data_IF_533415899741
#
_entry.id   IF_533415899741
#
_cell.length_a   1.000
_cell.length_b   1.000
_cell.length_c   1.000
_cell.angle_alpha   90.00
_cell.angle_beta   90.00
_cell.angle_gamma   90.00
#
_symmetry.space_group_name_H-M   'P 1'
#
loop_
_entity.id
_entity.type
_entity.pdbx_description
1 polymer ?
#
# COMPACT_ATOMS: atom_id res chain seq x y z
N UNK A 1 10.12 -4.93 22.93
CA UNK A 1 10.27 -6.10 22.28
C UNK A 1 8.90 -6.33 20.92
N UNK A 2 9.02 -7.10 20.26
CA UNK A 2 7.98 -7.31 19.16
C UNK A 2 6.94 -8.16 19.92
N UNK A 3 5.63 -7.42 20.13
CA UNK A 3 4.75 -8.50 20.79
C UNK A 3 3.42 -8.90 20.11
N UNK A 4 3.68 -8.35 18.37
CA UNK A 4 3.13 -9.06 17.48
C UNK A 4 3.71 -10.06 16.87
N UNK A 5 2.58 -11.30 16.63
CA UNK A 5 2.79 -12.67 16.37
C UNK A 5 3.06 -12.35 14.65
N UNK A 6 4.05 -13.01 14.23
CA UNK A 6 4.89 -12.87 13.05
C UNK A 6 4.24 -13.54 11.68
N UNK A 7 3.66 -14.55 12.31
CA UNK A 7 2.27 -15.29 11.39
C UNK A 7 0.75 -13.84 11.11
N UNK A 8 0.74 -13.48 11.57
CA UNK A 8 -0.33 -11.66 11.76
C UNK A 8 0.71 -11.10 10.47
N UNK A 9 1.67 -10.64 10.88
CA UNK A 9 2.44 -9.91 9.91
C UNK A 9 2.30 -10.84 9.10
N UNK A 10 2.94 -11.86 8.36
CA UNK A 10 2.84 -12.47 7.23
C UNK A 10 1.73 -12.46 6.25
N UNK A 11 0.58 -12.92 7.50
CA UNK A 11 -0.71 -13.04 6.44
C UNK A 11 -1.25 -11.47 6.25
N UNK A 12 -0.67 -10.19 6.68
CA UNK A 12 -1.23 -8.75 6.56
C UNK A 12 -0.49 -8.52 4.87
N UNK A 13 1.02 -8.75 5.14
CA UNK A 13 1.78 -8.75 3.48
C UNK A 13 1.46 -9.61 2.39
N UNK A 14 0.98 -10.33 2.85
CA UNK A 14 0.49 -11.05 1.37
C UNK A 14 -0.78 -10.59 1.00
N UNK A 15 -1.57 -9.99 2.11
CA UNK A 15 -3.10 -9.41 1.49
C UNK A 15 -2.45 -8.53 1.28
N UNK A 16 -1.90 -7.69 1.94
CA UNK A 16 -1.52 -6.24 0.91
C UNK A 16 -0.96 -6.33 -0.23
N UNK A 17 0.07 -7.56 -0.46
CA UNK A 17 0.46 -7.36 -1.82
C UNK A 17 -0.58 -7.61 -2.96
N UNK A 18 -1.55 -8.87 -2.92
CA UNK A 18 -2.43 -8.80 -3.38
C UNK A 18 -3.70 -7.46 -3.80
N UNK A 19 -3.75 -7.13 -2.52
CA UNK A 19 -4.23 -5.01 -2.68
C UNK A 19 -3.82 -4.41 -3.56
N UNK A 20 -2.46 -4.27 -3.25
CA UNK A 20 -1.25 -3.55 -4.55
C UNK A 20 -1.87 -4.04 -5.93
N UNK A 21 -2.03 -5.17 -6.06
CA UNK A 21 -1.80 -5.95 -7.16
C UNK A 21 -3.72 -6.16 -8.27
N UNK A 22 -4.81 -5.77 -7.36
CA UNK A 22 -5.62 -5.62 -8.57
C UNK A 22 -6.19 -4.14 -7.77
N UNK A 23 -5.13 -2.85 -7.08
CA UNK A 23 -5.72 -1.44 -7.82
C UNK A 23 -4.71 -1.31 -8.70
N UNK A 24 -5.67 -0.40 -9.91
CA UNK A 24 -5.29 -0.12 -10.98
C UNK A 24 -4.01 1.01 -10.50
N UNK A 25 -2.64 0.18 -11.20
CA UNK A 25 -1.77 1.54 -10.82
C UNK A 25 -1.88 2.62 -11.79
N UNK A 26 -2.48 3.40 -11.63
CA UNK A 26 -2.36 4.94 -11.56
C UNK A 26 -1.01 5.81 -11.97
N UNK A 27 -0.24 5.15 -13.03
CA UNK A 27 1.18 4.98 -12.96
C UNK A 27 1.92 4.28 -13.67
N UNK A 28 1.01 3.90 -15.30
CA UNK A 28 2.00 3.70 -16.06
C UNK A 28 2.75 4.88 -17.17
N UNK A 29 2.32 5.84 -16.71
CA UNK A 29 2.45 6.88 -17.68
C UNK A 29 3.77 8.12 -17.09
N UNK A 30 4.79 7.98 -17.71
CA UNK A 30 5.73 9.13 -18.12
C UNK A 30 6.81 9.25 -17.02
N UNK A 31 7.80 8.66 -16.87
CA UNK A 31 9.36 8.39 -16.02
C UNK A 31 10.51 9.07 -17.79
N UNK A 32 9.92 8.80 -18.93
CA UNK A 32 11.13 9.22 -20.31
C UNK A 32 10.44 9.11 -21.43
N UNK A 33 9.55 10.45 -21.90
CA UNK A 33 10.26 11.34 -23.30
C UNK A 33 9.98 12.54 -22.81
N UNK A 34 10.22 13.45 -22.33
CA UNK A 34 10.25 14.96 -21.99
C UNK A 34 11.23 15.10 -23.45
N UNK A 35 11.15 14.44 -24.44
CA UNK A 35 11.22 15.35 -25.55
C UNK A 35 10.31 15.50 -27.03
N UNK A 36 10.26 16.70 -27.66
CA UNK A 36 9.20 17.11 -28.79
C UNK A 36 8.06 16.18 -29.07
N UNK A 37 7.27 17.53 -28.83
CA UNK A 37 6.68 17.66 -30.03
C UNK A 37 5.20 17.65 -30.24
N UNK A 38 4.08 18.90 -29.88
CA UNK A 38 3.22 18.90 -30.46
C UNK A 38 1.68 19.27 -29.97
N UNK A 39 1.04 20.50 -29.72
CA UNK A 39 -0.26 20.54 -28.95
C UNK A 39 -1.73 19.46 -29.67
N UNK A 40 -2.22 18.35 -29.31
CA UNK A 40 -3.37 18.05 -29.63
C UNK A 40 -4.48 17.47 -28.44
N UNK A 41 -5.49 18.78 -28.19
CA UNK A 41 -7.11 18.51 -28.12
C UNK A 41 -6.95 17.60 -26.38
N UNK A 42 -8.18 18.98 -25.83
CA UNK A 42 -8.37 18.38 -24.69
C UNK A 42 -9.40 17.33 -24.64
N UNK A 43 -9.51 15.83 -24.35
CA UNK A 43 -9.79 15.12 -23.95
C UNK A 43 -10.06 14.92 -22.36
N UNK A 44 -11.17 15.22 -21.78
CA UNK A 44 -11.55 14.75 -20.76
C UNK A 44 -12.28 13.20 -20.69
N UNK A 45 -10.55 12.76 -20.44
CA UNK A 45 -10.95 11.34 -19.98
C UNK A 45 -11.79 11.18 -18.40
N UNK A 46 -12.98 11.51 -18.35
CA UNK A 46 -13.51 11.07 -17.16
C UNK A 46 -13.77 9.43 -17.68
N UNK A 47 -12.94 8.76 -17.15
CA UNK A 47 -12.48 7.48 -17.07
C UNK A 47 -14.13 7.24 -16.50
N UNK A 48 -14.99 6.34 -16.49
CA UNK A 48 -16.04 6.04 -15.75
C UNK A 48 -16.08 5.44 -14.96
N UNK A 49 -15.97 6.16 -13.26
CA UNK A 49 -15.74 5.55 -12.30
C UNK A 49 -16.02 4.42 -11.72
N UNK A 50 -16.97 3.43 -12.60
CA UNK A 50 -18.29 2.67 -12.29
C UNK A 50 -17.90 1.29 -12.79
N UNK A 51 -16.53 0.22 -12.09
CA UNK A 51 -16.69 -0.67 -11.66
C UNK A 51 -16.16 -0.86 -9.86
N UNK A 52 -17.18 -0.45 -8.80
CA UNK A 52 -17.23 -1.28 -7.97
C UNK A 52 -16.80 -2.69 -7.62
N UNK A 53 -15.41 -2.70 -8.11
CA UNK A 53 -14.73 -3.94 -7.89
C UNK A 53 -15.20 -4.35 -6.74
N UNK A 54 -15.95 -4.94 -6.60
CA UNK A 54 -16.35 -5.96 -5.11
C UNK A 54 -15.12 -6.59 -4.36
N UNK A 55 -13.71 -5.75 -4.39
CA UNK A 55 -12.74 -6.82 -3.61
C UNK A 55 -12.71 -6.45 -2.48
N UNK A 56 -13.21 -7.44 -1.69
CA UNK A 56 -13.55 -7.74 -0.43
C UNK A 56 -11.88 -7.97 -0.20
N UNK A 57 -10.66 -7.72 -0.66
CA UNK A 57 -9.48 -8.08 -0.08
C UNK A 57 -9.36 -6.76 0.45
N UNK A 58 -9.96 -5.43 0.11
CA UNK A 58 -9.47 -3.93 1.27
C UNK A 58 -10.23 -4.16 2.53
N UNK A 59 -11.41 -5.08 2.62
CA UNK A 59 -11.78 -5.18 3.37
C UNK A 59 -11.40 -5.93 4.76
N UNK A 60 -10.76 -7.26 3.65
CA UNK A 60 -10.20 -8.82 4.64
C UNK A 60 -9.05 -7.34 5.23
N UNK A 61 -8.17 -6.69 4.60
CA UNK A 61 -7.01 -6.66 5.13
C UNK A 61 -7.38 -5.44 6.02
N UNK A 62 -8.52 -4.31 6.18
CA UNK A 62 -9.14 -3.75 7.11
C UNK A 62 -8.99 -4.69 8.38
N UNK A 63 -9.92 -5.63 8.16
CA UNK A 63 -10.40 -6.18 9.32
C UNK A 63 -9.00 -6.59 10.03
N UNK A 64 -8.45 -7.59 9.26
CA UNK A 64 -7.22 -8.02 10.04
C UNK A 64 -5.99 -6.99 10.98
N UNK A 65 -6.26 -5.65 10.23
CA UNK A 65 -5.58 -4.26 11.41
C UNK A 65 -6.20 -4.22 12.13
N UNK A 66 -7.52 -4.09 11.80
CA UNK A 66 -9.03 -3.91 13.14
C UNK A 66 -8.26 -5.01 14.22
N UNK A 67 -8.18 -6.19 14.02
CA UNK A 67 -8.29 -7.16 14.96
C UNK A 67 -6.92 -7.31 15.73
N UNK A 68 -6.01 -6.11 15.93
CA UNK A 68 -4.94 -6.32 15.87
C UNK A 68 -5.08 -5.08 17.22
N UNK A 69 -4.93 -5.33 18.78
CA UNK A 69 -4.47 -4.56 19.66
C UNK A 69 -3.41 -3.03 19.31
N UNK A 70 -3.95 -1.81 20.00
CA UNK A 70 -2.95 -0.72 20.04
C UNK A 70 -1.39 -0.66 19.57
N UNK A 71 -1.14 -1.78 20.45
CA UNK A 71 0.74 -1.80 20.80
C UNK A 71 0.68 -2.85 19.40
N UNK A 72 0.06 -3.95 19.27
CA UNK A 72 0.64 -4.58 17.55
C UNK A 72 0.44 -3.69 16.27
N UNK A 73 -0.67 -2.49 16.14
CA UNK A 73 -0.86 -1.62 15.33
C UNK A 73 0.88 -0.67 15.37
N UNK A 74 0.68 -0.39 16.30
CA UNK A 74 2.18 0.47 16.38
C UNK A 74 3.18 -0.47 16.15
N UNK A 75 3.19 -1.44 16.28
CA UNK A 75 4.61 -1.86 15.77
C UNK A 75 4.39 -2.49 14.61
N UNK A 76 3.28 -2.37 13.94
CA UNK A 76 2.89 -3.11 12.65
C UNK A 76 3.72 -1.29 12.00
N UNK A 77 3.70 -0.86 12.31
CA UNK A 77 3.69 0.56 11.23
C UNK A 77 5.62 1.14 11.57
N UNK A 78 5.59 0.40 12.32
CA UNK A 78 7.20 0.43 13.22
C UNK A 78 8.10 -0.56 12.04
N UNK A 79 7.66 -1.72 12.11
CA UNK A 79 7.78 -2.47 10.86
C UNK A 79 7.93 -1.96 9.29
N UNK A 80 6.59 -1.30 9.15
CA UNK A 80 6.45 -0.69 7.68
C UNK A 80 7.84 0.20 7.52
N UNK A 81 7.92 1.04 8.61
CA UNK A 81 9.01 2.11 8.25
C UNK A 81 10.31 1.32 8.23
N UNK A 82 10.88 1.01 9.04
CA UNK A 82 12.19 -0.60 8.88
C UNK A 82 12.26 -1.12 7.80
N UNK A 83 10.99 -1.60 6.97
CA UNK A 83 11.08 -2.34 5.66
C UNK A 83 11.55 -1.26 4.39
N UNK A 84 11.05 0.07 4.47
CA UNK A 84 10.96 0.96 4.25
C UNK A 84 12.37 1.62 3.66
N UNK A 85 12.82 0.88 5.33
CA UNK A 85 14.37 2.01 5.19
C UNK A 85 14.21 3.13 5.53
N UNK A 86 13.20 3.90 6.52
CA UNK A 86 12.80 5.09 6.88
C UNK A 86 13.68 5.21 8.05
N UNK A 87 13.85 4.11 8.85
CA UNK A 87 14.70 3.31 9.82
C UNK A 87 15.51 2.41 10.06
N UNK A 88 16.61 2.39 10.48
CA UNK A 88 17.67 1.38 10.97
C UNK A 88 17.15 0.46 11.78
N UNK A 89 17.12 -1.14 11.82
CA UNK A 89 17.01 -2.08 12.96
C UNK A 89 17.70 -1.35 14.41
N UNK A 90 18.78 -0.55 14.37
CA UNK A 90 19.29 -0.22 15.73
C UNK A 90 18.20 1.33 16.41
N UNK A 91 17.29 1.56 15.49
CA UNK A 91 16.04 2.87 16.09
C UNK A 91 14.91 2.24 16.11
N UNK A 92 14.48 0.70 15.79
CA UNK A 92 13.28 0.89 16.39
C UNK A 92 12.80 0.78 17.73
N UNK A 93 13.24 1.59 18.39
CA UNK A 93 12.95 2.38 19.43
C UNK A 93 11.91 4.31 19.23
N UNK A 94 12.49 4.04 18.00
CA UNK A 94 11.79 5.72 17.63
C UNK A 94 11.12 5.22 16.28
N UNK A 95 11.32 4.76 15.52
CA UNK A 95 10.50 4.21 14.41
C UNK A 95 9.07 3.88 15.38
#
# INVERSE_FOLDING_TARGET
MLTIDPDKVCAIIVKARVFDADLPHEGDDHGSDLAHGEVDELEEHVEPEDEAHDDNTEDELRSLIDDLNDDEQVELVALAWLGRGSYGIEEWAEA
#
